data_IF_217478902391
#
_entry.id   IF_217478902391
#
_cell.length_a   1.000
_cell.length_b   1.000
_cell.length_c   1.000
_cell.angle_alpha   90.00
_cell.angle_beta   90.00
_cell.angle_gamma   90.00
#
_symmetry.space_group_name_H-M   'P 1'
#
loop_
_entity.id
_entity.type
_entity.pdbx_description
1 polymer ?
#
# COMPACT_ATOMS: atom_id res chain seq x y z
N UNK A 1 66.77 62.26 -7.96
CA UNK A 1 67.21 61.11 -7.93
C UNK A 1 66.01 60.63 -6.93
N UNK A 2 64.51 60.59 -6.64
CA UNK A 2 63.61 60.05 -5.75
C UNK A 2 63.21 58.74 -6.36
N UNK A 3 63.49 57.12 -5.53
CA UNK A 3 63.13 56.19 -6.02
C UNK A 3 61.94 55.89 -5.45
N UNK A 4 60.58 55.97 -5.86
CA UNK A 4 59.50 55.62 -5.08
C UNK A 4 59.06 54.40 -5.27
N UNK A 5 59.57 53.79 -4.18
CA UNK A 5 58.81 52.15 -4.02
C UNK A 5 57.30 51.77 -3.57
N UNK A 6 56.95 51.76 -5.12
CA UNK A 6 55.56 50.91 -4.46
C UNK A 6 55.44 49.93 -4.26
N UNK A 7 54.65 49.64 -2.56
CA UNK A 7 54.31 48.43 -2.30
C UNK A 7 53.16 47.69 -2.94
N UNK A 8 52.84 46.30 -3.14
CA UNK A 8 52.04 45.86 -4.00
C UNK A 8 50.44 45.74 -3.05
N UNK A 9 49.32 46.47 -2.98
CA UNK A 9 48.30 46.63 -2.38
C UNK A 9 47.99 45.25 -1.91
N UNK A 10 47.81 44.58 -0.60
CA UNK A 10 46.94 42.95 -0.52
C UNK A 10 46.13 42.71 -0.40
N UNK A 11 45.98 41.73 -1.87
CA UNK A 11 44.53 41.58 -2.11
C UNK A 11 44.05 41.47 -0.92
N UNK A 12 42.90 41.96 -0.95
CA UNK A 12 41.78 41.33 0.33
C UNK A 12 41.15 39.80 -0.15
N UNK A 13 41.86 38.96 0.19
CA UNK A 13 41.13 37.59 -0.18
C UNK A 13 39.93 37.44 1.22
N UNK A 14 38.75 38.02 0.68
CA UNK A 14 37.65 37.59 1.14
C UNK A 14 37.55 36.13 1.15
N UNK A 15 37.18 35.84 2.24
CA UNK A 15 37.26 34.46 3.29
C UNK A 15 35.73 34.29 3.25
N UNK A 16 35.19 34.08 1.64
CA UNK A 16 33.60 33.11 1.20
C UNK A 16 33.57 31.97 1.34
N UNK A 17 34.44 31.27 2.49
CA UNK A 17 34.67 29.91 3.15
C UNK A 17 33.46 29.81 4.36
N UNK A 18 33.23 30.71 4.81
CA UNK A 18 31.96 30.05 5.91
C UNK A 18 30.50 30.14 5.43
N UNK A 19 30.61 30.78 4.38
CA UNK A 19 28.89 31.08 3.67
C UNK A 19 28.64 29.47 2.85
N UNK A 20 29.74 29.31 2.52
CA UNK A 20 30.08 27.57 1.44
C UNK A 20 29.60 26.81 2.25
N UNK A 21 30.34 26.83 3.30
CA UNK A 21 30.19 25.78 4.24
C UNK A 21 29.01 25.69 5.12
N UNK A 22 28.66 27.07 5.36
CA UNK A 22 27.02 26.91 5.88
C UNK A 22 26.19 26.48 4.73
N UNK A 23 25.77 27.08 3.88
CA UNK A 23 24.71 26.10 2.56
C UNK A 23 25.07 24.64 2.29
N UNK A 24 26.30 24.52 2.28
CA UNK A 24 26.65 22.34 2.18
C UNK A 24 26.04 21.88 3.25
N UNK A 25 25.91 22.55 4.37
CA UNK A 25 25.64 21.96 5.80
C UNK A 25 24.24 22.44 6.13
N UNK A 26 23.17 23.32 5.30
CA UNK A 26 22.32 23.35 5.19
C UNK A 26 21.20 23.00 3.89
N UNK A 27 21.84 22.45 3.08
CA UNK A 27 21.32 21.47 1.62
C UNK A 27 21.65 20.34 2.51
N UNK A 28 22.29 19.84 3.05
CA UNK A 28 22.63 18.66 4.06
C UNK A 28 21.81 18.20 4.68
N UNK A 29 21.36 19.41 5.54
CA UNK A 29 20.47 19.00 6.55
C UNK A 29 18.46 18.89 5.81
N UNK A 30 18.80 19.70 5.36
CA UNK A 30 17.39 19.95 4.53
C UNK A 30 17.42 18.43 3.48
N UNK A 31 17.92 17.58 3.26
CA UNK A 31 17.63 16.63 2.44
C UNK A 31 17.74 15.18 3.50
N UNK A 32 18.22 15.12 4.62
CA UNK A 32 17.66 14.53 5.76
C UNK A 32 16.52 14.38 5.71
N UNK A 33 15.68 15.75 6.65
CA UNK A 33 14.87 15.74 6.64
C UNK A 33 14.10 15.15 5.43
N UNK A 34 14.24 15.95 4.14
CA UNK A 34 13.18 15.47 3.27
C UNK A 34 13.11 13.33 2.79
N UNK A 35 14.35 13.55 2.69
CA UNK A 35 14.22 12.01 3.46
C UNK A 35 13.64 10.61 4.19
N UNK A 36 13.41 11.44 5.69
CA UNK A 36 12.80 11.04 6.70
C UNK A 36 11.19 11.37 6.25
N UNK A 37 11.36 12.59 5.81
CA UNK A 37 9.41 12.10 5.51
C UNK A 37 9.12 11.32 4.00
N UNK A 38 9.92 11.09 3.30
CA UNK A 38 9.80 10.25 2.07
C UNK A 38 9.15 8.80 3.54
N UNK A 39 10.46 8.22 3.69
CA UNK A 39 10.30 7.12 4.43
C UNK A 39 9.22 7.01 5.47
N UNK A 40 8.62 8.14 6.09
CA UNK A 40 7.49 7.94 6.58
C UNK A 40 6.34 7.80 6.23
N UNK A 41 5.95 8.18 5.04
CA UNK A 41 5.09 8.10 3.83
C UNK A 41 5.04 7.01 3.71
N UNK A 42 5.96 6.12 2.94
CA UNK A 42 6.06 5.13 2.62
C UNK A 42 5.85 4.12 3.84
N UNK A 43 5.51 4.04 5.44
CA UNK A 43 5.50 3.15 6.16
C UNK A 43 4.03 3.42 6.85
N UNK A 44 3.54 4.59 6.41
CA UNK A 44 2.33 4.70 6.75
C UNK A 44 1.44 4.16 5.51
N UNK A 45 1.95 4.39 4.32
CA UNK A 45 1.10 3.48 3.07
C UNK A 45 1.01 1.85 3.52
N UNK A 46 2.08 1.94 3.84
CA UNK A 46 2.11 0.41 3.94
C UNK A 46 1.58 -0.32 5.01
N UNK A 47 1.36 0.82 6.13
CA UNK A 47 0.81 0.05 7.14
C UNK A 47 -0.70 0.23 7.26
N UNK A 48 -1.34 0.86 5.99
CA UNK A 48 -2.56 0.95 5.82
C UNK A 48 -2.74 -0.25 4.88
N UNK A 49 -2.07 -0.66 4.06
CA UNK A 49 -2.03 -2.00 3.29
C UNK A 49 -1.98 -2.92 3.56
N UNK A 50 -1.24 -3.29 4.92
CA UNK A 50 -1.19 -4.27 5.92
C UNK A 50 -2.19 -4.33 7.12
N UNK A 51 -3.14 -3.04 7.40
CA UNK A 51 -3.73 -3.53 8.27
C UNK A 51 -5.22 -3.43 7.33
N UNK A 52 -5.23 -3.15 5.69
CA UNK A 52 -6.21 -3.80 5.29
C UNK A 52 -6.20 -5.58 4.85
N UNK A 53 -4.70 -5.73 4.65
CA UNK A 53 -4.84 -7.40 4.77
C UNK A 53 -5.09 -8.37 5.76
N UNK A 54 -5.01 -7.89 6.96
CA UNK A 54 -5.20 -8.26 8.32
C UNK A 54 -6.54 -8.24 8.41
N UNK A 55 -7.27 -6.89 8.44
CA UNK A 55 -8.84 -7.10 8.48
C UNK A 55 -9.18 -7.70 7.68
N UNK A 56 -9.09 -7.87 6.56
CA UNK A 56 -9.85 -8.94 5.56
C UNK A 56 -8.74 -10.69 5.92
N UNK A 57 -8.04 -10.90 6.72
CA UNK A 57 -7.97 -11.99 7.39
C UNK A 57 -8.90 -12.28 8.19
N UNK A 58 -8.88 -11.66 9.01
CA UNK A 58 -9.70 -11.47 10.45
C UNK A 58 -11.16 -11.96 10.09
N UNK A 59 -11.58 -11.07 9.38
CA UNK A 59 -13.35 -11.26 9.21
C UNK A 59 -13.19 -12.72 8.31
N UNK A 60 -12.49 -13.30 7.36
CA UNK A 60 -12.94 -14.37 6.85
C UNK A 60 -12.63 -15.33 7.50
N UNK A 61 -12.65 -15.53 9.23
CA UNK A 61 -12.54 -16.89 9.79
C UNK A 61 -13.99 -16.91 10.33
N UNK A 62 -14.81 -15.60 10.91
CA UNK A 62 -16.02 -16.29 10.98
C UNK A 62 -17.11 -15.71 10.24
N UNK A 63 -16.75 -16.11 8.80
CA UNK A 63 -17.43 -15.53 7.53
C UNK A 63 -19.10 -15.70 7.67
N UNK A 64 -19.64 -16.71 8.87
CA UNK A 64 -20.99 -17.03 8.63
C UNK A 64 -21.33 -15.99 9.75
N UNK A 65 -20.88 -15.12 10.65
CA UNK A 65 -21.19 -14.76 11.75
C UNK A 65 -21.52 -12.96 10.63
N UNK A 66 -20.32 -12.51 9.57
CA UNK A 66 -20.05 -11.55 9.05
C UNK A 66 -20.99 -11.96 8.25
N UNK A 67 -21.67 -13.05 7.35
CA UNK A 67 -22.41 -12.65 6.48
C UNK A 67 -24.17 -12.58 7.33
N UNK A 68 -24.40 -12.95 8.09
CA UNK A 68 -25.54 -12.61 9.16
C UNK A 68 -25.38 -11.30 8.91
N UNK A 69 -24.52 -11.01 9.55
CA UNK A 69 -24.37 -9.20 9.78
C UNK A 69 -24.56 -8.77 8.90
N UNK A 70 -24.00 -8.80 7.49
CA UNK A 70 -24.33 -8.32 6.11
C UNK A 70 -25.80 -8.31 5.64
N UNK A 71 -26.41 -10.08 6.07
CA UNK A 71 -28.14 -9.81 5.66
C UNK A 71 -28.69 -8.90 6.22
N UNK A 72 -28.46 -8.60 7.78
CA UNK A 72 -28.93 -8.14 8.57
C UNK A 72 -29.01 -6.67 8.48
N UNK A 73 -28.14 -5.91 8.25
CA UNK A 73 -27.99 -5.17 7.42
C UNK A 73 -28.52 -4.30 6.12
N UNK A 74 -28.41 -5.10 5.12
CA UNK A 74 -29.04 -5.48 3.73
C UNK A 74 -30.40 -4.98 3.78
N UNK A 75 -31.19 -5.66 4.90
CA UNK A 75 -32.51 -5.35 5.53
C UNK A 75 -32.88 -4.52 5.93
N UNK A 76 -32.25 -3.48 6.45
CA UNK A 76 -32.46 -2.90 7.66
C UNK A 76 -32.53 -0.83 7.25
N UNK A 77 -33.08 -0.38 7.38
CA UNK A 77 -33.45 1.14 7.44
C UNK A 77 -32.97 1.19 5.77
N UNK A 78 -31.92 2.52 5.65
CA UNK A 78 -31.37 3.29 4.51
C UNK A 78 -30.90 2.47 3.40
N UNK A 79 -30.21 1.23 3.73
CA UNK A 79 -29.38 0.58 2.66
C UNK A 79 -30.26 -0.19 1.40
N UNK A 80 -31.61 -0.91 2.37
CA UNK A 80 -32.67 -1.59 1.64
C UNK A 80 -33.05 -1.17 0.62
N UNK A 81 -33.13 0.18 0.03
CA UNK A 81 -33.51 0.83 -1.39
C UNK A 81 -32.71 0.52 -2.84
N UNK A 82 -31.32 0.15 -2.35
CA UNK A 82 -30.28 0.44 -3.41
C UNK A 82 -29.82 -1.17 -2.98
N UNK A 83 -29.85 -2.10 -2.05
CA UNK A 83 -30.23 -3.21 -2.34
C UNK A 83 -30.56 -4.31 -3.21
N UNK A 84 -31.99 -3.57 -3.26
CA UNK A 84 -33.01 -4.57 -3.55
C UNK A 84 -32.70 -3.90 -4.95
N UNK A 85 -33.25 -2.80 -5.20
CA UNK A 85 -32.64 -2.21 -6.84
C UNK A 85 -31.42 -2.58 -7.65
N UNK A 86 -30.24 -3.29 -6.64
CA UNK A 86 -29.36 -3.80 -7.16
C UNK A 86 -29.09 -5.32 -7.39
N UNK A 87 -30.10 -5.47 -7.01
CA UNK A 87 -30.33 -7.79 -6.65
C UNK A 87 -29.71 -7.83 -5.83
N UNK A 88 -28.91 -6.82 -4.61
CA UNK A 88 -27.65 -7.41 -3.78
C UNK A 88 -28.35 -8.19 -2.85
N UNK A 89 -29.77 -7.64 -2.22
CA UNK A 89 -30.23 -8.37 -1.47
C UNK A 89 -30.22 -9.79 -1.34
N UNK A 90 -31.18 -10.30 -2.52
CA UNK A 90 -31.74 -11.87 -3.00
C UNK A 90 -30.18 -12.22 -3.63
N UNK A 91 -28.59 -11.84 -3.41
CA UNK A 91 -27.70 -12.59 -3.65
C UNK A 91 -27.38 -13.01 -2.53
N UNK A 92 -27.16 -12.28 -1.73
CA UNK A 92 -26.42 -12.16 -0.23
C UNK A 92 -27.53 -12.78 0.54
N UNK A 93 -28.41 -12.90 0.75
CA UNK A 93 -29.81 -14.10 1.28
C UNK A 93 -29.45 -15.77 0.58
N UNK A 94 -29.05 -15.94 -0.66
CA UNK A 94 -28.78 -16.89 -1.07
C UNK A 94 -27.08 -17.33 -0.98
N UNK A 95 -26.52 -16.30 -0.50
CA UNK A 95 -24.74 -17.18 0.31
C UNK A 95 -25.29 -17.14 1.70
N UNK A 96 -26.38 -16.46 2.69
CA UNK A 96 -26.06 -16.77 3.33
C UNK A 96 -26.94 -18.10 3.91
N UNK A 97 -27.91 -18.54 3.08
CA UNK A 97 -28.59 -19.42 3.38
C UNK A 97 -27.49 -20.94 3.03
N UNK A 98 -26.44 -20.94 2.16
CA UNK A 98 -25.79 -21.53 1.35
C UNK A 98 -24.72 -22.19 2.09
N UNK A 99 -24.18 -21.02 2.93
CA UNK A 99 -23.27 -20.95 4.00
C UNK A 99 -24.08 -21.53 5.30
N UNK A 100 -25.14 -21.37 5.70
CA UNK A 100 -26.13 -22.58 6.65
C UNK A 100 -26.12 -23.54 6.99
N UNK A 101 -26.24 -24.12 5.80
CA UNK A 101 -26.63 -25.22 5.11
C UNK A 101 -25.09 -26.17 4.85
N UNK A 102 -24.26 -25.28 4.18
CA UNK A 102 -23.20 -26.24 4.06
C UNK A 102 -21.99 -26.83 5.34
N UNK A 103 -22.36 -25.42 6.27
CA UNK A 103 -21.69 -25.13 7.49
C UNK A 103 -22.48 -26.64 8.51
N UNK A 104 -23.72 -26.73 8.94
CA UNK A 104 -24.68 -27.28 9.20
C UNK A 104 -24.72 -28.82 8.40
N UNK A 105 -24.00 -29.28 7.71
CA UNK A 105 -23.39 -30.75 6.89
C UNK A 105 -22.84 -30.53 6.96
N UNK A 106 -21.77 -29.88 6.34
CA UNK A 106 -20.25 -29.80 5.51
C UNK A 106 -19.52 -29.22 6.35
N UNK A 107 -18.91 -29.12 8.14
CA UNK A 107 -18.75 -27.85 8.23
C UNK A 107 -17.33 -27.67 8.03
N UNK A 108 -16.61 -29.09 7.28
CA UNK A 108 -14.78 -29.34 6.92
C UNK A 108 -14.78 -28.13 5.69
N UNK A 109 -16.25 -28.04 5.19
CA UNK A 109 -15.44 -26.64 3.89
C UNK A 109 -15.33 -25.17 4.09
N UNK A 110 -15.43 -25.12 5.16
CA UNK A 110 -14.96 -23.94 5.90
C UNK A 110 -13.70 -24.05 6.20
N UNK A 111 -12.72 -24.81 6.19
CA UNK A 111 -11.42 -24.85 6.66
C UNK A 111 -10.67 -24.06 5.33
N UNK A 112 -11.74 -24.39 4.62
CA UNK A 112 -10.84 -23.81 3.21
C UNK A 112 -10.99 -21.81 3.00
N UNK A 113 -11.97 -21.34 3.87
CA UNK A 113 -11.92 -19.87 4.24
C UNK A 113 -10.80 -19.44 5.81
N UNK A 114 -10.32 -20.79 6.46
CA UNK A 114 -9.97 -20.37 7.23
C UNK A 114 -8.30 -20.81 6.53
N UNK A 115 -7.94 -21.30 5.45
CA UNK A 115 -6.93 -21.05 5.08
C UNK A 115 -6.31 -19.67 3.67
N UNK A 116 -7.74 -19.17 3.51
CA UNK A 116 -7.90 -17.87 2.59
C UNK A 116 -7.46 -17.00 3.62
N UNK A 117 -8.00 -16.82 5.28
CA UNK A 117 -7.59 -15.67 6.11
C UNK A 117 -6.32 -16.32 6.80
N UNK A 118 -5.64 -16.88 6.97
CA UNK A 118 -4.15 -17.35 6.99
C UNK A 118 -3.47 -16.96 6.10
N UNK A 119 -3.65 -17.02 4.89
CA UNK A 119 -2.56 -16.59 3.87
C UNK A 119 -2.88 -15.23 3.92
N UNK A 120 -3.98 -13.98 3.64
CA UNK A 120 -3.98 -13.04 4.33
C UNK A 120 -3.05 -12.32 4.97
N UNK A 121 -3.10 -13.25 6.48
CA UNK A 121 -2.20 -12.98 7.52
C UNK A 121 -0.57 -12.97 7.31
N UNK A 122 -0.24 -14.23 6.68
CA UNK A 122 0.97 -14.28 6.18
C UNK A 122 1.51 -13.24 5.31
N UNK A 123 1.02 -13.02 4.20
CA UNK A 123 1.01 -11.71 3.09
C UNK A 123 1.33 -10.19 3.79
N UNK A 124 0.46 -10.43 4.84
CA UNK A 124 0.66 -8.86 5.69
C UNK A 124 1.98 -9.14 6.49
N UNK A 125 2.34 -10.21 6.76
CA UNK A 125 3.74 -10.08 7.70
C UNK A 125 4.76 -10.30 6.52
N UNK A 126 4.95 -10.81 5.37
CA UNK A 126 5.56 -10.69 4.21
C UNK A 126 5.98 -8.99 3.64
N UNK A 127 4.62 -8.20 4.02
CA UNK A 127 4.90 -6.22 3.50
C UNK A 127 5.68 -5.85 5.02
N UNK A 128 6.48 -6.72 6.05
CA UNK A 128 7.02 -6.38 7.17
C UNK A 128 8.38 -6.07 6.47
N UNK A 129 9.09 -6.67 5.62
CA UNK A 129 10.68 -6.34 5.07
C UNK A 129 10.16 -5.14 4.70
N UNK A 130 9.49 -4.47 3.15
CA UNK A 130 9.75 -3.30 2.19
C UNK A 130 9.27 -1.84 3.71
N UNK A 131 8.48 -2.40 4.39
CA UNK A 131 8.31 -1.60 5.70
C UNK A 131 9.36 -1.35 6.50
N UNK A 132 10.11 -2.09 6.88
CA UNK A 132 11.69 -1.93 7.16
C UNK A 132 13.03 -1.27 6.65
N UNK A 133 12.74 -1.94 5.19
CA UNK A 133 13.55 -1.61 4.12
C UNK A 133 12.60 -1.22 2.79
N UNK A 134 12.34 -0.29 2.68
CA UNK A 134 11.67 -0.22 1.31
C UNK A 134 12.21 -0.71 -0.11
N UNK A 135 14.00 0.07 0.06
CA UNK A 135 14.40 0.14 -1.16
C UNK A 135 15.14 -1.74 -1.70
N UNK A 136 15.73 -2.07 -0.23
CA UNK A 136 16.01 -3.26 -1.02
C UNK A 136 15.33 -4.41 -1.10
N UNK A 137 13.60 -4.01 -0.45
CA UNK A 137 12.52 -5.29 -0.61
C UNK A 137 11.35 -4.56 -1.25
N UNK A 138 11.79 -3.23 -2.69
CA UNK A 138 10.93 -3.04 -3.46
C UNK A 138 10.32 -4.46 -4.36
N UNK A 139 11.01 -5.30 -4.58
CA UNK A 139 10.46 -6.10 -5.14
C UNK A 139 9.14 -7.33 -4.44
N UNK A 140 8.45 -6.93 -3.13
CA UNK A 140 7.49 -7.26 -2.70
C UNK A 140 6.78 -6.03 -2.59
N UNK A 141 6.58 -4.87 -3.51
CA UNK A 141 5.92 -3.97 -3.78
C UNK A 141 5.37 -4.67 -4.84
N UNK A 142 6.42 -4.71 -6.45
CA UNK A 142 6.17 -5.23 -7.21
C UNK A 142 4.82 -6.87 -7.21
N UNK A 143 5.78 -7.27 -6.33
CA UNK A 143 5.01 -8.79 -5.98
C UNK A 143 2.78 -8.30 -5.35
N UNK A 144 2.92 -7.53 -4.76
CA UNK A 144 1.75 -6.59 -4.47
C UNK A 144 0.80 -6.46 -5.27
N UNK A 145 1.37 -5.80 -6.32
CA UNK A 145 1.01 -5.15 -7.80
C UNK A 145 0.44 -6.65 -8.46
N UNK A 146 0.75 -7.23 -8.62
CA UNK A 146 0.85 -8.49 -9.51
C UNK A 146 -0.42 -9.11 -9.01
N UNK A 147 -0.62 -9.02 -7.31
CA UNK A 147 -1.55 -9.98 -7.10
C UNK A 147 -2.56 -9.06 -6.72
N UNK A 148 -2.72 -7.84 -6.78
CA UNK A 148 -3.99 -6.55 -6.81
C UNK A 148 -4.42 -6.75 -8.83
N UNK A 149 -3.48 -6.57 -9.38
CA UNK A 149 -3.62 -7.00 -10.69
C UNK A 149 -4.43 -8.22 -11.40
N UNK A 150 -4.39 -9.35 -10.39
CA UNK A 150 -4.34 -11.08 -10.57
C UNK A 150 -6.06 -11.04 -10.04
N UNK A 151 -6.52 -10.06 -9.21
CA UNK A 151 -7.73 -9.70 -8.26
C UNK A 151 -8.88 -10.02 -9.71
N UNK A 152 -8.47 -8.86 -10.43
CA UNK A 152 -9.47 -8.66 -11.35
C UNK A 152 -9.76 -9.66 -12.44
N UNK A 153 -9.05 -10.51 -13.14
CA UNK A 153 -9.11 -11.93 -13.80
C UNK A 153 -9.47 -12.73 -13.09
N UNK A 154 -9.34 -13.07 -11.95
CA UNK A 154 -9.58 -13.98 -11.09
C UNK A 154 -11.42 -14.12 -10.84
N UNK A 155 -11.51 -12.55 -10.35
CA UNK A 155 -13.22 -11.97 -9.98
C UNK A 155 -14.22 -12.49 -11.78
N UNK A 156 -13.27 -11.96 -12.98
CA UNK A 156 -14.40 -12.18 -13.82
C UNK A 156 -14.20 -13.26 -14.34
N UNK A 157 -13.17 -13.95 -14.37
CA UNK A 157 -13.32 -15.84 -14.94
C UNK A 157 -14.01 -16.62 -14.00
N UNK A 158 -13.66 -16.47 -12.59
CA UNK A 158 -13.91 -17.63 -11.75
C UNK A 158 -15.24 -17.12 -11.29
N UNK A 159 -15.53 -15.68 -11.15
CA UNK A 159 -16.98 -15.38 -10.95
C UNK A 159 -18.19 -15.82 -11.79
N UNK A 160 -17.34 -15.60 -13.27
CA UNK A 160 -18.34 -15.72 -14.21
C UNK A 160 -18.57 -17.35 -14.03
N UNK A 161 -17.83 -18.81 -14.21
CA UNK A 161 -17.83 -19.82 -13.97
C UNK A 161 -18.75 -20.37 -13.00
N UNK A 162 -18.42 -19.67 -11.53
CA UNK A 162 -19.67 -19.80 -10.39
C UNK A 162 -20.70 -18.81 -10.48
N UNK A 163 -21.41 -18.38 -11.43
CA UNK A 163 -22.51 -17.86 -11.49
C UNK A 163 -23.08 -16.63 -10.59
N UNK A 164 -21.82 -15.73 -10.24
CA UNK A 164 -21.58 -14.78 -9.09
C UNK A 164 -21.82 -13.63 -10.18
N UNK A 165 -22.83 -12.59 -9.80
CA UNK A 165 -23.57 -11.84 -9.64
C UNK A 165 -22.44 -10.96 -10.34
N UNK A 166 -22.84 -9.75 -11.66
CA UNK A 166 -21.81 -8.69 -12.33
C UNK A 166 -21.13 -7.57 -10.83
N UNK A 167 -22.30 -7.45 -10.30
CA UNK A 167 -22.59 -6.55 -9.40
C UNK A 167 -21.24 -6.98 -8.15
N UNK A 168 -21.29 -7.93 -7.64
CA UNK A 168 -20.30 -9.07 -6.49
C UNK A 168 -19.17 -8.81 -7.50
N UNK A 169 -18.88 -9.69 -8.53
CA UNK A 169 -17.59 -8.98 -9.02
C UNK A 169 -16.59 -8.02 -9.09
N UNK A 170 -18.12 -6.74 -9.49
CA UNK A 170 -17.00 -5.79 -9.67
C UNK A 170 -16.60 -5.18 -8.13
N UNK A 171 -17.31 -5.42 -6.78
CA UNK A 171 -17.00 -5.10 -5.41
C UNK A 171 -15.99 -6.31 -5.39
N UNK A 172 -15.47 -7.48 -6.07
CA UNK A 172 -14.17 -8.14 -5.71
C UNK A 172 -13.34 -7.43 -6.77
N UNK A 173 -13.18 -7.04 -8.23
CA UNK A 173 -12.39 -6.33 -8.29
C UNK A 173 -11.97 -4.79 -7.62
N UNK A 174 -12.89 -4.14 -6.99
CA UNK A 174 -12.75 -2.95 -6.20
C UNK A 174 -11.38 -3.08 -5.80
N UNK A 175 -11.36 -3.95 -4.62
CA UNK A 175 -10.23 -5.12 -3.80
C UNK A 175 -8.99 -4.53 -4.18
N UNK A 176 -8.93 -4.92 -5.99
CA UNK A 176 -7.69 -4.96 -6.51
C UNK A 176 -6.95 -3.57 -6.72
N UNK A 177 -7.52 -2.68 -7.33
CA UNK A 177 -7.64 -1.52 -7.60
C UNK A 177 -7.28 -0.76 -6.11
N UNK A 178 -8.19 -1.02 -4.99
CA UNK A 178 -7.79 0.21 -4.03
C UNK A 178 -6.69 -0.36 -2.90
N UNK A 179 -6.19 -1.83 -3.51
CA UNK A 179 -5.10 -2.39 -2.90
C UNK A 179 -4.11 -1.86 -3.15
N UNK A 180 -3.95 -1.39 -4.90
CA UNK A 180 -3.09 -0.55 -5.84
C UNK A 180 -2.61 0.57 -5.08
N UNK A 181 -3.69 1.32 -4.98
CA UNK A 181 -3.26 3.04 -4.43
C UNK A 181 -2.08 2.94 -3.61
N UNK A 182 -2.25 2.48 -2.28
CA UNK A 182 -1.21 2.79 -1.65
C UNK A 182 -0.11 1.87 -1.70
N UNK A 183 0.33 1.32 -2.75
CA UNK A 183 1.69 0.47 -3.21
C UNK A 183 1.68 1.65 -4.10
N UNK A 184 1.23 2.02 -5.05
CA UNK A 184 1.30 2.83 -5.93
C UNK A 184 2.17 4.03 -5.19
N UNK A 185 1.69 4.61 -4.63
CA UNK A 185 2.25 5.74 -3.58
C UNK A 185 3.45 5.63 -2.75
N UNK A 186 3.75 3.77 -2.75
CA UNK A 186 5.04 3.64 -1.64
C UNK A 186 6.10 3.48 -2.80
N UNK A 187 5.51 3.10 -3.75
CA UNK A 187 6.13 2.91 -5.56
C UNK A 187 6.95 4.03 -5.88
N UNK A 188 6.47 5.28 -5.83
CA UNK A 188 6.61 6.54 -5.99
C UNK A 188 7.41 7.28 -5.19
N UNK A 189 7.24 6.84 -3.84
CA UNK A 189 8.62 6.90 -2.99
C UNK A 189 9.55 6.43 -3.16
N UNK A 190 9.22 5.27 -3.28
CA UNK A 190 10.43 4.47 -3.23
C UNK A 190 11.38 4.96 -4.08
N UNK A 191 11.09 5.32 -5.11
CA UNK A 191 11.60 5.60 -6.52
C UNK A 191 12.54 7.20 -6.25
N UNK A 192 11.54 8.03 -5.48
CA UNK A 192 12.36 9.11 -5.06
C UNK A 192 13.48 9.13 -4.21
N UNK A 193 13.41 8.22 -3.28
CA UNK A 193 14.67 7.73 -2.24
C UNK A 193 15.99 7.12 -2.99
N UNK A 194 15.42 6.34 -4.24
CA UNK A 194 16.97 5.91 -5.10
C UNK A 194 17.53 7.15 -6.12
N UNK A 195 16.98 7.73 -6.53
CA UNK A 195 17.07 8.60 -7.39
C UNK A 195 17.98 9.72 -6.27
N UNK A 196 17.43 9.87 -4.89
CA UNK A 196 18.48 10.69 -4.08
C UNK A 196 20.00 9.78 -4.08
N UNK A 197 19.46 8.63 -3.34
CA UNK A 197 20.66 7.89 -3.17
C UNK A 197 21.79 8.13 -4.22
N UNK A 198 21.30 7.44 -5.59
CA UNK A 198 22.11 7.29 -6.81
C UNK A 198 23.14 8.60 -7.28
N UNK A 199 22.11 10.52 -7.00
CA UNK A 199 22.50 11.38 -6.74
C UNK A 199 23.92 11.64 -5.78
N UNK A 200 23.64 11.31 -4.43
CA UNK A 200 24.74 11.56 -3.60
C UNK A 200 25.93 10.39 -3.91
N UNK A 201 25.95 9.12 -4.57
CA UNK A 201 26.99 8.88 -5.13
C UNK A 201 27.77 9.33 -6.10
N UNK A 202 27.39 10.11 -6.64
CA UNK A 202 28.13 10.48 -8.18
C UNK A 202 28.83 11.84 -7.13
N UNK A 203 28.29 12.10 -6.30
CA UNK A 203 28.74 13.50 -5.87
C UNK A 203 30.00 13.51 -4.78
N UNK A 204 29.70 12.27 -4.25
CA UNK A 204 31.11 11.45 -3.06
C UNK A 204 31.94 10.99 -4.36
N UNK A 205 32.16 10.74 -5.85
CA UNK A 205 33.21 9.45 -6.58
C UNK A 205 34.03 11.55 -7.14
N UNK A 206 33.65 12.30 -7.07
CA UNK A 206 34.12 13.40 -7.55
C UNK A 206 35.07 14.06 -6.19
#
# INVERSE_FOLDING_TARGET
>A
MRRDSGLPIAGVITCDLPARFCEAKLATLLRLMLQTDELRRIRIWLAVFMAGLILSGLTAFPLRTEIGWLNSLVYSGWFRPVAESTGLSGWIERVHEGIDVTDARYPFLAYGTDWLAFAHLVLAVLFVGPYVDPVRNKWVIQFGFIACGGVIPLALIAGHARQIPVGWRLIDCSFGVFGAIPLLLCWRAIRQLEQQQAARTIVCAE
#
